data_IF_131156966929
#
_entry.id   IF_131156966929
#
_cell.length_a   1.000
_cell.length_b   1.000
_cell.length_c   1.000
_cell.angle_alpha   90.00
_cell.angle_beta   90.00
_cell.angle_gamma   90.00
#
_symmetry.space_group_name_H-M   'P 1'
#
loop_
_entity.id
_entity.type
_entity.pdbx_description
1 polymer ?
#
# COMPACT_ATOMS: atom_id res chain seq x y z
N UNK A 1 -14.21 -6.01 -16.74
CA UNK A 1 -13.71 -3.96 -16.25
C UNK A 1 -11.84 -4.47 -15.42
N UNK A 2 -11.63 -3.47 -15.74
CA UNK A 2 -10.24 -3.50 -15.08
C UNK A 2 -10.49 -3.18 -13.21
N UNK A 3 -9.35 -3.83 -12.48
CA UNK A 3 -9.70 -3.29 -11.43
C UNK A 3 -9.11 -1.76 -11.17
N UNK A 4 -10.19 -0.85 -10.59
CA UNK A 4 -9.98 -0.18 -9.95
C UNK A 4 -8.58 0.23 -9.25
N UNK A 5 -8.07 1.24 -8.62
CA UNK A 5 -7.36 2.11 -8.54
C UNK A 5 -7.57 2.13 -6.84
N UNK A 6 -6.95 1.64 -5.82
CA UNK A 6 -7.07 1.19 -4.04
C UNK A 6 -8.02 0.16 -3.96
N UNK A 7 -8.13 -1.20 -5.27
CA UNK A 7 -9.14 -2.27 -4.84
C UNK A 7 -7.46 -3.40 -4.92
N UNK A 8 -7.73 -4.41 -4.41
CA UNK A 8 -6.80 -5.43 -4.81
C UNK A 8 -6.91 -6.54 -4.86
N UNK A 9 -6.92 -7.90 -5.35
CA UNK A 9 -6.84 -9.31 -5.52
C UNK A 9 -6.07 -10.02 -4.95
N UNK A 10 -6.38 -11.13 -4.50
CA UNK A 10 -5.29 -11.92 -3.84
C UNK A 10 -6.11 -13.24 -5.09
N UNK A 11 -5.21 -13.97 -5.75
CA UNK A 11 -5.06 -15.26 -6.55
C UNK A 11 -3.93 -16.10 -5.95
N UNK A 12 -4.32 -17.69 -6.39
CA UNK A 12 -3.26 -18.19 -6.16
C UNK A 12 -2.01 -17.88 -7.94
N UNK A 13 -0.89 -18.46 -7.06
CA UNK A 13 0.12 -18.59 -8.00
C UNK A 13 0.39 -19.62 -9.25
N UNK A 14 -0.16 -20.57 -8.58
CA UNK A 14 -0.43 -21.82 -9.14
C UNK A 14 1.48 -22.77 -8.79
N UNK A 15 2.25 -21.65 -8.29
CA UNK A 15 3.23 -22.10 -7.77
C UNK A 15 3.67 -22.23 -6.03
N UNK A 16 4.23 -23.15 -5.80
CA UNK A 16 4.21 -23.33 -4.40
C UNK A 16 5.47 -22.21 -3.81
N UNK A 17 5.90 -21.32 -4.00
CA UNK A 17 7.01 -20.35 -3.63
C UNK A 17 6.97 -19.20 -4.69
N UNK A 18 6.17 -17.72 -4.80
CA UNK A 18 5.14 -17.47 -4.08
C UNK A 18 3.63 -17.94 -4.15
N UNK A 19 2.83 -18.51 -3.29
CA UNK A 19 1.85 -19.55 -3.29
C UNK A 19 0.53 -18.59 -3.94
N UNK A 20 0.89 -17.20 -3.47
CA UNK A 20 -0.21 -16.06 -3.99
C UNK A 20 0.11 -14.53 -4.63
N UNK A 21 -0.50 -14.71 -5.35
CA UNK A 21 0.10 -13.12 -6.02
C UNK A 21 -1.17 -12.12 -5.67
N UNK A 22 -0.86 -10.72 -5.26
CA UNK A 22 -1.72 -9.74 -5.57
C UNK A 22 -1.64 -8.99 -6.15
N UNK A 23 -2.84 -8.31 -6.76
CA UNK A 23 -2.75 -7.45 -8.27
C UNK A 23 -3.61 -6.20 -7.18
N UNK A 24 -2.69 -5.38 -7.37
CA UNK A 24 -3.14 -3.58 -6.44
C UNK A 24 -2.87 -2.93 -7.53
N UNK A 25 -3.64 -2.17 -8.33
CA UNK A 25 -3.06 -1.15 -9.72
C UNK A 25 -2.89 -0.07 -9.19
N UNK A 26 -1.72 0.45 -9.61
CA UNK A 26 -1.55 2.37 -9.58
C UNK A 26 -2.04 2.93 -10.55
N UNK A 27 -1.94 2.31 -11.55
CA UNK A 27 -2.89 3.30 -12.70
C UNK A 27 -4.06 2.93 -13.47
N UNK A 28 -4.95 3.94 -13.78
CA UNK A 28 -6.31 3.34 -14.30
C UNK A 28 -6.37 2.92 -15.76
N UNK A 29 -5.48 3.72 -16.51
CA UNK A 29 -4.98 3.33 -18.12
C UNK A 29 -3.24 3.09 -17.89
N UNK A 30 -2.88 2.42 -19.03
CA UNK A 30 -1.46 2.06 -19.08
C UNK A 30 -0.67 3.41 -19.62
N UNK A 31 0.38 3.71 -18.92
CA UNK A 31 0.90 4.71 -19.29
C UNK A 31 0.59 5.52 -18.50
N UNK A 32 -0.27 6.09 -17.62
CA UNK A 32 -0.54 7.30 -17.00
C UNK A 32 0.38 7.70 -16.14
N UNK A 33 0.66 8.53 -16.03
CA UNK A 33 2.06 9.23 -14.75
C UNK A 33 1.10 10.02 -13.74
N UNK A 34 1.67 8.89 -12.68
CA UNK A 34 0.63 8.61 -11.24
C UNK A 34 1.68 9.86 -10.02
N UNK A 35 2.58 10.57 -10.62
CA UNK A 35 3.51 11.12 -10.10
C UNK A 35 3.27 12.29 -8.88
N UNK A 36 2.20 12.72 -9.02
CA UNK A 36 1.22 13.54 -8.22
C UNK A 36 -0.36 12.77 -7.57
N UNK A 37 0.10 11.63 -7.97
CA UNK A 37 -1.17 11.54 -7.14
C UNK A 37 -1.47 10.32 -6.10
N UNK A 38 -2.30 10.06 -5.47
CA UNK A 38 -2.23 9.08 -3.89
C UNK A 38 -2.53 7.79 -4.26
N UNK A 39 -2.25 7.36 -5.85
CA UNK A 39 -2.62 5.96 -6.39
C UNK A 39 -1.59 5.10 -5.69
N UNK A 40 0.24 5.39 -5.61
CA UNK A 40 0.83 4.40 -4.87
C UNK A 40 0.17 4.14 -3.43
N UNK A 41 -0.13 5.10 -2.29
CA UNK A 41 -0.12 4.91 -1.18
C UNK A 41 -1.76 3.48 -1.49
N UNK A 42 -2.67 4.36 -2.13
CA UNK A 42 -3.70 3.59 -2.39
C UNK A 42 -3.62 1.73 -2.41
N UNK A 43 -2.83 1.95 -3.64
CA UNK A 43 -2.37 0.80 -4.03
C UNK A 43 -1.75 -0.07 -2.30
N UNK A 44 -0.68 0.14 -1.80
CA UNK A 44 -0.23 -0.45 -1.32
C UNK A 44 -1.19 -0.66 -0.01
N UNK A 45 -2.09 0.21 0.31
CA UNK A 45 -2.85 0.06 1.57
C UNK A 45 -3.90 -1.43 1.10
N UNK A 46 -4.17 -0.86 0.02
CA UNK A 46 -5.34 -2.22 -0.71
C UNK A 46 -4.48 -3.71 -0.83
N UNK A 47 -3.53 -3.84 -1.22
CA UNK A 47 -2.76 -5.02 -1.07
C UNK A 47 -2.36 -5.06 0.09
N UNK A 48 -1.95 -5.05 1.02
CA UNK A 48 -2.08 -5.36 2.42
C UNK A 48 -3.71 -5.74 2.91
N UNK A 49 -4.81 -4.89 2.80
CA UNK A 49 -5.71 -5.59 3.36
C UNK A 49 -6.00 -6.75 2.67
N UNK A 50 -5.58 -6.92 1.23
CA UNK A 50 -5.90 -8.59 0.35
C UNK A 50 -5.24 -9.12 1.28
N UNK A 51 -3.89 -9.30 1.53
CA UNK A 51 -3.53 -10.30 2.82
C UNK A 51 -4.38 -10.26 3.84
N UNK A 52 -4.62 -9.14 4.56
CA UNK A 52 -5.46 -9.56 6.18
C UNK A 52 -6.72 -10.16 5.66
N UNK A 53 -7.54 -9.82 4.36
CA UNK A 53 -8.81 -10.93 4.20
C UNK A 53 -8.02 -12.52 3.85
N UNK A 54 -7.54 -12.58 3.48
CA UNK A 54 -6.58 -13.73 2.82
C UNK A 54 -6.54 -15.09 4.58
N UNK A 55 -5.69 -13.95 5.55
CA UNK A 55 -5.54 -14.57 6.07
C UNK A 55 -6.54 -14.54 7.63
N UNK A 56 -8.06 -14.00 7.32
CA UNK A 56 -8.68 -14.30 7.92
C UNK A 56 -9.72 -15.19 7.26
N UNK A 57 -9.69 -15.35 6.23
CA UNK A 57 -10.36 -16.64 5.04
C UNK A 57 -9.47 -17.73 5.39
N UNK A 58 -8.43 -17.97 5.58
CA UNK A 58 -7.51 -19.14 6.11
C UNK A 58 -6.24 -18.47 6.81
N UNK A 59 -6.28 -18.81 8.18
CA UNK A 59 -4.97 -18.02 9.10
C UNK A 59 -3.97 -18.94 8.46
N UNK A 60 -2.81 -17.57 9.32
CA UNK A 60 -1.09 -18.00 8.16
C UNK A 60 -1.30 -18.99 6.70
N UNK A 61 -2.05 -18.28 5.77
CA UNK A 61 -1.81 -18.21 4.22
C UNK A 61 -0.65 -17.72 3.86
N UNK A 62 -0.41 -16.37 4.59
CA UNK A 62 0.44 -15.11 4.01
C UNK A 62 1.35 -14.95 5.09
N UNK A 63 2.62 -15.56 5.42
CA UNK A 63 3.26 -14.85 5.88
C UNK A 63 4.30 -14.06 5.64
N UNK A 64 4.41 -13.92 4.52
CA UNK A 64 5.50 -12.70 4.04
C UNK A 64 4.91 -11.93 2.74
N UNK A 65 5.68 -10.98 2.55
CA UNK A 65 4.88 -10.17 1.38
C UNK A 65 6.52 -9.39 0.40
N UNK A 66 6.22 -9.92 -0.65
CA UNK A 66 7.56 -9.01 -1.74
C UNK A 66 7.26 -8.07 -2.32
N UNK A 67 7.19 -7.10 -2.23
CA UNK A 67 6.73 -5.76 -2.86
C UNK A 67 7.70 -5.26 -3.81
N UNK A 68 7.23 -4.48 -4.66
CA UNK A 68 8.22 -4.08 -5.73
C UNK A 68 8.24 -2.10 -5.67
N UNK A 69 8.24 -1.32 -5.99
CA UNK A 69 8.95 0.15 -6.19
C UNK A 69 6.96 0.24 -6.69
N UNK A 70 6.31 0.65 -6.00
CA UNK A 70 5.02 0.84 -7.21
C UNK A 70 4.89 1.91 -8.01
N UNK A 71 4.48 2.05 -8.90
CA UNK A 71 4.56 3.46 -9.73
C UNK A 71 5.99 3.43 -10.19
N UNK A 72 7.35 3.27 -9.44
CA UNK A 72 8.27 3.47 -9.73
C UNK A 72 8.98 4.04 -11.07
N UNK A 73 8.26 2.87 -12.11
CA UNK A 73 9.28 3.50 -13.47
C UNK A 73 8.04 3.74 -14.90
N UNK A 74 7.01 3.34 -15.05
CA UNK A 74 6.39 3.28 -16.20
C UNK A 74 5.41 4.77 -15.29
N UNK A 75 4.72 4.61 -14.15
CA UNK A 75 4.08 5.76 -13.31
C UNK A 75 4.66 6.80 -13.51
N UNK A 76 5.87 6.96 -13.19
CA UNK A 76 7.05 8.01 -13.01
C UNK A 76 7.06 8.89 -11.85
N UNK A 77 6.75 7.70 -10.78
CA UNK A 77 6.96 8.10 -9.46
C UNK A 77 8.32 8.18 -8.82
N UNK A 78 9.09 9.61 -8.51
CA UNK A 78 10.56 9.21 -8.14
C UNK A 78 10.72 7.76 -6.76
N UNK A 79 11.63 7.16 -6.76
CA UNK A 79 11.92 6.73 -5.68
C UNK A 79 11.46 6.91 -4.32
N UNK A 80 12.08 8.79 -3.76
CA UNK A 80 11.62 8.32 -2.40
C UNK A 80 10.49 8.73 -2.43
N UNK A 81 9.82 9.19 -2.94
CA UNK A 81 7.86 9.42 -3.33
C UNK A 81 7.17 8.75 -3.41
N UNK A 82 8.07 7.16 -3.99
CA UNK A 82 7.25 5.82 -3.75
C UNK A 82 7.41 5.34 -2.47
N UNK A 83 8.57 5.45 -1.80
CA UNK A 83 8.78 4.94 -0.76
C UNK A 83 8.08 5.50 -0.05
N UNK A 84 7.69 6.77 0.39
CA UNK A 84 7.32 7.59 1.38
C UNK A 84 5.57 7.87 0.98
N UNK A 85 4.84 7.06 0.44
CA UNK A 85 4.02 6.93 0.24
C UNK A 85 3.43 5.25 0.24
N UNK A 86 4.55 4.35 -0.06
CA UNK A 86 3.63 3.45 0.06
C UNK A 86 4.05 2.71 1.85
N UNK A 87 5.33 3.61 2.31
CA UNK A 87 4.98 3.64 4.26
C UNK A 87 3.88 4.33 4.49
N UNK A 88 3.68 5.65 3.96
CA UNK A 88 1.80 5.94 4.21
C UNK A 88 0.95 4.80 4.02
N UNK A 89 0.82 3.98 2.89
CA UNK A 89 0.00 3.18 2.43
C UNK A 89 -0.23 1.98 3.73
N UNK A 90 0.98 1.31 4.28
CA UNK A 90 1.23 0.76 4.86
C UNK A 90 0.66 1.05 6.44
N UNK A 91 1.02 1.91 6.93
CA UNK A 91 0.87 2.81 8.24
C UNK A 91 -0.90 2.70 8.38
N UNK A 92 -1.47 3.30 7.37
CA UNK A 92 -2.87 3.81 7.25
C UNK A 92 -3.62 2.03 7.40
N UNK A 93 -2.88 1.19 6.92
CA UNK A 93 -3.61 -0.44 6.87
C UNK A 93 -3.28 -0.49 8.52
N UNK A 94 -1.82 -0.14 8.71
CA UNK A 94 -2.00 -0.94 10.40
C UNK A 94 -2.20 -0.81 11.14
N UNK A 95 -3.00 0.65 11.29
CA UNK A 95 -3.55 1.65 12.29
C UNK A 95 -5.08 1.19 12.19
N UNK A 96 -5.48 1.08 10.79
CA UNK A 96 -6.72 1.11 10.16
C UNK A 96 -7.12 -0.06 9.96
N UNK A 97 -7.93 -1.26 10.35
CA UNK A 97 -8.62 -2.20 8.92
C UNK A 97 -10.13 -1.33 8.43
N UNK A 98 -9.61 -0.68 7.50
CA UNK A 98 -10.93 -0.52 6.36
C UNK A 98 -12.07 -1.61 5.91
N UNK A 99 -12.75 -1.35 5.78
CA UNK A 99 -14.04 -1.91 5.52
C UNK A 99 -14.46 -1.87 4.03
N UNK A 100 -13.69 -1.26 3.38
CA UNK A 100 -13.63 -0.61 1.76
C UNK A 100 -12.80 0.10 1.22
N UNK A 101 -13.22 0.06 0.17
CA UNK A 101 -12.64 1.47 -0.50
C UNK A 101 -12.73 2.71 -0.87
N UNK A 102 -13.53 3.11 -0.11
CA UNK A 102 -14.47 4.50 -0.06
C UNK A 102 -13.71 4.33 1.37
N UNK A 103 -14.01 3.99 1.92
CA UNK A 103 -13.64 4.18 3.40
C UNK A 103 -11.81 4.69 2.86
N UNK A 104 -11.35 3.37 2.89
CA UNK A 104 -9.36 3.65 2.83
C UNK A 104 -9.34 5.01 1.73
N UNK A 105 -10.20 4.73 0.41
CA UNK A 105 -9.99 6.57 -0.28
C UNK A 105 -10.08 7.90 0.73
N UNK A 106 -10.96 8.01 1.44
CA UNK A 106 -11.42 8.82 2.21
C UNK A 106 -10.61 9.26 3.47
N UNK A 107 -9.92 8.31 3.93
CA UNK A 107 -8.80 8.44 5.12
C UNK A 107 -7.55 8.79 4.57
N UNK A 108 -6.98 8.35 3.37
CA UNK A 108 -6.29 8.80 2.86
C UNK A 108 -5.99 9.92 2.17
N UNK A 109 -6.62 10.67 1.74
CA UNK A 109 -7.43 11.86 1.18
C UNK A 109 -7.38 12.87 2.41
N UNK A 110 -7.78 12.58 3.37
CA UNK A 110 -8.06 13.15 4.32
C UNK A 110 -6.69 14.22 5.19
N UNK A 111 -5.27 12.95 5.35
CA UNK A 111 -4.65 12.47 5.39
C UNK A 111 -3.75 13.73 5.17
N UNK A 112 -3.58 13.36 3.71
CA UNK A 112 -2.71 14.21 2.38
C UNK A 112 -3.13 15.74 2.52
N UNK A 113 -4.31 15.88 2.31
CA UNK A 113 -4.62 17.19 2.61
C UNK A 113 -4.39 17.59 4.11
N UNK A 114 -4.19 17.34 5.18
CA UNK A 114 -3.45 17.31 6.22
C UNK A 114 -1.71 17.80 6.23
N UNK A 115 -1.03 17.25 5.06
CA UNK A 115 0.13 17.35 4.65
C UNK A 115 0.19 18.28 3.76
N UNK A 116 -0.40 18.66 3.00
CA UNK A 116 -0.38 19.57 2.37
C UNK A 116 -1.16 20.83 2.98
N UNK A 117 -1.74 21.14 3.64
CA UNK A 117 -1.43 22.64 4.80
C UNK A 117 -0.88 22.18 5.75
N UNK A 118 0.17 21.35 5.62
CA UNK A 118 0.99 21.68 7.31
C UNK A 118 1.96 22.59 6.64
N UNK A 119 2.47 23.90 7.41
CA UNK A 119 4.01 24.25 6.78
C UNK A 119 4.52 23.57 6.98
N UNK A 120 5.87 24.37 5.43
CA UNK A 120 7.00 23.62 4.94
C UNK A 120 8.02 23.62 6.50
N UNK A 121 7.93 23.99 7.08
CA UNK A 121 8.84 23.57 7.92
C UNK A 121 8.54 22.65 9.56
N UNK A 122 7.49 21.86 9.13
CA UNK A 122 7.13 20.92 9.78
C UNK A 122 7.27 19.64 8.78
N UNK A 123 8.54 19.35 8.48
CA UNK A 123 8.98 18.06 8.09
C UNK A 123 8.81 17.03 8.99
N UNK A 124 7.26 16.11 9.06
CA UNK A 124 7.24 14.80 9.69
C UNK A 124 8.65 14.06 9.61
N UNK A 125 9.24 13.85 10.41
CA UNK A 125 10.34 12.89 10.63
C UNK A 125 9.86 11.97 10.73
N UNK A 126 9.12 11.01 10.05
CA UNK A 126 8.59 9.37 10.28
C UNK A 126 10.23 8.82 10.64
N UNK A 127 10.34 8.62 12.01
CA UNK A 127 11.18 7.72 12.71
C UNK A 127 10.50 6.43 12.97
N UNK A 128 11.31 5.68 11.61
CA UNK A 128 10.29 4.39 11.90
C UNK A 128 10.50 3.31 12.87
N UNK A 129 9.29 2.80 13.08
CA UNK A 129 9.11 2.20 14.66
C UNK A 129 10.19 1.40 14.77
N UNK A 130 10.85 1.57 16.41
CA UNK A 130 11.98 0.63 16.52
C UNK A 130 11.50 -0.76 16.05
N UNK A 131 12.80 -1.53 15.72
CA UNK A 131 12.68 -2.90 15.33
C UNK A 131 12.69 -3.70 16.52
N UNK A 132 11.47 -4.51 16.97
CA UNK A 132 11.24 -5.64 17.68
C UNK A 132 12.18 -6.58 17.23
N UNK A 133 13.00 -6.58 17.91
CA UNK A 133 14.23 -7.98 18.09
C UNK A 133 13.53 -8.94 18.85
N UNK A 134 13.33 -9.71 17.46
CA UNK A 134 12.29 -10.84 17.84
C UNK A 134 13.39 -11.70 19.27
N UNK A 135 12.10 -11.55 19.93
CA UNK A 135 13.30 -12.46 21.45
C UNK A 135 13.99 -13.78 20.58
N UNK A 136 14.62 -14.47 20.75
CA UNK A 136 15.01 -16.18 20.31
C UNK A 136 15.00 -16.33 21.64
N UNK A 137 13.83 -17.47 21.75
CA UNK A 137 13.87 -18.51 22.64
C UNK A 137 14.76 -19.74 21.68
#
# INVERSE_FOLDING_TARGET
MPLPVGSAVCVPSGAVNPGFLISAPTMESSSQNVSQTLNVALACAAAFQAVHRKNAETPGSIRSVALVGMGAQTGQVPARVCANLMWTGYTLFNDHCFEDYDDLRSTVTAQLDDIEKAPATRRVRITPPARRTAARR
#
